data_IF_069336060853
#
_entry.id   IF_069336060853
#
_cell.length_a   1.000
_cell.length_b   1.000
_cell.length_c   1.000
_cell.angle_alpha   90.00
_cell.angle_beta   90.00
_cell.angle_gamma   90.00
#
_symmetry.space_group_name_H-M   'P 1'
#
loop_
_entity.id
_entity.type
_entity.pdbx_description
1 polymer ?
#
# COMPACT_ATOMS: atom_id res chain seq x y z
N UNK A 1 1.28 11.61 -37.72
CA UNK A 1 2.03 10.48 -36.90
C UNK A 1 1.47 10.80 -35.46
N UNK A 2 1.25 9.61 -34.77
CA UNK A 2 1.39 9.38 -32.92
C UNK A 2 2.59 10.45 -32.62
N UNK A 3 1.83 11.59 -32.32
CA UNK A 3 3.18 12.28 -31.05
C UNK A 3 3.34 11.54 -29.70
N UNK A 4 2.06 10.83 -29.60
CA UNK A 4 1.88 9.99 -28.32
C UNK A 4 3.09 9.03 -28.10
N UNK A 5 4.08 8.82 -27.57
CA UNK A 5 4.66 7.70 -27.12
C UNK A 5 4.13 7.17 -25.69
N UNK A 6 4.01 6.23 -25.88
CA UNK A 6 3.57 4.96 -24.71
C UNK A 6 4.59 5.17 -23.41
N UNK A 7 4.55 5.55 -22.48
CA UNK A 7 5.37 5.85 -21.55
C UNK A 7 5.54 4.08 -21.12
N UNK A 8 7.19 4.28 -20.51
CA UNK A 8 7.55 2.37 -20.50
C UNK A 8 8.62 2.86 -19.48
N UNK A 9 9.13 1.99 -18.86
CA UNK A 9 10.33 1.37 -17.98
C UNK A 9 11.78 1.63 -18.71
N UNK A 10 12.14 2.39 -18.64
CA UNK A 10 13.35 2.80 -19.64
C UNK A 10 13.98 4.17 -18.68
N UNK A 11 15.52 4.07 -19.28
CA UNK A 11 15.92 5.46 -19.34
C UNK A 11 15.92 6.79 -19.57
N UNK A 12 16.16 7.59 -19.25
CA UNK A 12 16.10 9.26 -19.75
C UNK A 12 14.46 9.46 -19.52
N UNK A 13 13.56 8.32 -19.49
CA UNK A 13 12.08 8.98 -19.04
C UNK A 13 11.55 9.39 -17.63
N UNK A 14 11.46 10.55 -17.64
CA UNK A 14 11.55 11.66 -15.97
C UNK A 14 9.99 12.17 -16.07
N UNK A 15 9.26 11.75 -15.44
CA UNK A 15 8.32 12.80 -14.69
C UNK A 15 8.53 13.92 -13.85
N UNK A 16 8.75 14.85 -14.42
CA UNK A 16 8.96 16.06 -13.38
C UNK A 16 8.04 16.93 -12.88
N UNK A 17 7.99 17.55 -12.17
CA UNK A 17 7.23 18.41 -11.03
C UNK A 17 6.66 19.81 -11.53
N UNK A 18 5.40 19.50 -11.96
CA UNK A 18 4.82 21.04 -12.53
C UNK A 18 5.23 21.95 -11.48
N UNK A 19 4.72 22.09 -9.87
CA UNK A 19 5.46 23.18 -9.17
C UNK A 19 5.79 22.14 -7.95
N UNK A 20 7.08 23.39 -7.38
CA UNK A 20 7.66 22.48 -6.43
C UNK A 20 6.68 21.87 -5.00
N UNK A 21 7.84 20.70 -4.57
CA UNK A 21 7.28 20.49 -3.38
C UNK A 21 8.13 21.66 -2.19
N UNK A 22 7.19 22.14 -1.26
CA UNK A 22 7.43 22.94 -0.18
C UNK A 22 7.93 22.01 1.00
N UNK A 23 9.27 21.82 0.92
CA UNK A 23 9.12 21.23 2.59
C UNK A 23 9.74 22.14 3.61
N UNK A 24 9.21 21.43 4.77
CA UNK A 24 10.43 21.91 6.36
C UNK A 24 11.45 21.32 6.02
N UNK A 25 12.45 22.21 5.72
CA UNK A 25 14.23 22.04 6.28
C UNK A 25 14.87 22.54 7.07
N UNK A 26 15.29 21.98 7.83
CA UNK A 26 16.30 21.81 8.74
C UNK A 26 17.28 22.67 8.82
N UNK A 27 17.42 23.78 8.99
CA UNK A 27 18.61 24.87 9.12
C UNK A 27 18.89 25.62 10.39
N UNK A 28 19.62 24.91 11.33
CA UNK A 28 20.13 25.55 12.56
C UNK A 28 18.73 25.25 13.04
N UNK A 29 18.39 25.92 14.34
CA UNK A 29 17.93 25.76 15.37
C UNK A 29 16.17 25.82 14.27
N UNK A 30 16.01 25.83 13.32
CA UNK A 30 14.85 26.38 12.64
C UNK A 30 14.44 25.48 11.55
N UNK A 31 12.99 25.47 10.87
CA UNK A 31 12.46 24.60 9.93
C UNK A 31 11.76 24.99 8.86
N UNK A 32 12.16 26.28 8.09
CA UNK A 32 11.41 26.83 7.07
C UNK A 32 10.92 26.44 6.04
N UNK A 33 10.07 26.35 5.47
CA UNK A 33 9.52 26.14 4.30
C UNK A 33 10.17 26.76 3.00
N UNK A 34 10.65 25.58 2.10
CA UNK A 34 11.64 25.40 1.03
C UNK A 34 11.15 24.75 0.06
N UNK A 35 10.93 25.50 -1.23
CA UNK A 35 10.34 24.92 -2.47
C UNK A 35 11.90 23.56 -2.74
N UNK A 36 11.32 22.89 -3.30
CA UNK A 36 12.46 21.83 -3.84
C UNK A 36 11.55 21.52 -5.29
N UNK A 37 12.38 21.28 -6.58
CA UNK A 37 11.95 20.72 -7.95
C UNK A 37 12.13 19.08 -7.69
N UNK A 38 10.76 18.19 -8.01
CA UNK A 38 11.49 16.71 -7.29
C UNK A 38 10.60 16.26 -8.66
N UNK A 39 11.45 15.24 -8.87
CA UNK A 39 11.38 14.22 -10.06
C UNK A 39 11.50 12.59 -9.84
N UNK A 40 10.87 12.16 -10.71
CA UNK A 40 10.63 10.29 -10.28
C UNK A 40 10.86 9.99 -12.13
N UNK A 41 12.16 9.01 -12.11
CA UNK A 41 12.45 8.04 -13.14
C UNK A 41 11.58 7.08 -13.26
N UNK A 42 11.02 6.93 -14.78
CA UNK A 42 10.43 5.79 -14.80
C UNK A 42 11.20 4.00 -15.18
N UNK A 43 12.45 4.27 -15.50
CA UNK A 43 13.39 3.39 -14.85
C UNK A 43 13.18 2.61 -13.74
N UNK A 44 12.76 3.29 -12.86
CA UNK A 44 12.32 2.91 -11.08
C UNK A 44 10.78 2.10 -11.19
N UNK A 45 10.05 1.93 -12.57
CA UNK A 45 8.89 1.65 -11.99
C UNK A 45 8.92 0.35 -11.67
N UNK A 46 8.14 -0.10 -10.94
CA UNK A 46 7.13 -1.13 -10.48
C UNK A 46 5.85 -1.56 -10.90
N UNK A 47 5.44 -2.78 -10.73
CA UNK A 47 4.36 -3.15 -11.37
C UNK A 47 3.76 -2.58 -12.79
N UNK A 48 4.94 -2.85 -13.43
CA UNK A 48 4.73 -2.36 -14.88
C UNK A 48 4.24 -3.88 -15.80
N UNK A 49 3.54 -3.66 -16.96
CA UNK A 49 3.21 -4.42 -17.73
C UNK A 49 4.14 -5.73 -18.19
N UNK A 50 3.67 -6.62 -17.23
CA UNK A 50 4.25 -8.40 -17.25
C UNK A 50 4.67 -8.67 -18.95
N UNK A 51 3.79 -8.66 -20.04
CA UNK A 51 3.37 -9.65 -21.20
C UNK A 51 4.18 -8.63 -22.23
N UNK A 52 3.16 -7.65 -21.85
CA UNK A 52 3.61 -6.34 -23.00
C UNK A 52 4.86 -5.36 -23.09
N UNK A 53 5.63 -5.32 -24.09
CA UNK A 53 6.72 -4.15 -24.62
C UNK A 53 6.34 -3.46 -25.53
N UNK A 54 6.55 -1.86 -25.08
CA UNK A 54 6.98 -1.26 -26.80
C UNK A 54 8.42 -0.82 -26.48
N UNK A 55 8.38 -0.94 -27.76
CA UNK A 55 10.85 -0.90 -28.08
C UNK A 55 11.19 -1.78 -27.09
N UNK A 56 11.11 -3.13 -26.71
CA UNK A 56 12.01 -3.53 -25.84
C UNK A 56 11.71 -3.43 -24.38
N UNK A 57 10.66 -2.32 -23.99
CA UNK A 57 10.76 -2.21 -22.78
C UNK A 57 9.58 -2.49 -22.12
N UNK A 58 9.46 -2.80 -21.23
CA UNK A 58 8.11 -2.34 -19.62
C UNK A 58 7.15 -1.47 -20.21
N UNK A 59 5.61 -1.85 -20.16
CA UNK A 59 4.55 -0.08 -19.94
C UNK A 59 4.40 0.14 -18.81
N UNK A 60 4.00 1.37 -18.56
CA UNK A 60 3.56 1.92 -17.22
C UNK A 60 2.12 2.37 -17.48
N UNK A 61 1.63 1.42 -16.40
CA UNK A 61 0.22 1.20 -16.60
C UNK A 61 -0.82 2.01 -15.40
N UNK A 62 -1.76 2.33 -15.73
CA UNK A 62 -2.44 3.21 -14.93
C UNK A 62 -2.89 2.30 -14.10
N UNK A 63 -3.43 2.67 -12.31
CA UNK A 63 -3.57 2.41 -11.65
C UNK A 63 -3.56 0.86 -11.17
N UNK A 64 -1.65 0.68 -11.67
CA UNK A 64 -1.01 -0.52 -11.99
C UNK A 64 0.60 0.00 -10.95
N UNK A 65 1.00 0.92 -11.82
CA UNK A 65 2.21 0.98 -12.13
C UNK A 65 2.50 1.99 -11.18
N UNK A 66 3.67 2.48 -10.48
CA UNK A 66 4.32 3.24 -10.16
C UNK A 66 6.03 3.65 -10.09
N UNK A 67 6.89 4.97 -9.87
CA UNK A 67 7.47 5.05 -9.69
C UNK A 67 8.07 5.08 -8.04
N UNK A 68 8.93 3.80 -7.62
CA UNK A 68 8.76 4.05 -5.67
C UNK A 68 9.03 5.20 -4.65
N UNK A 69 9.96 6.03 -6.00
CA UNK A 69 10.95 7.54 -5.40
C UNK A 69 10.38 8.95 -5.78
N UNK A 70 10.66 9.63 -5.56
CA UNK A 70 11.00 11.18 -5.81
C UNK A 70 12.39 11.31 -5.67
N UNK A 71 13.07 12.37 -6.43
CA UNK A 71 14.45 12.79 -6.26
C UNK A 71 13.95 14.09 -5.84
N UNK A 72 14.68 15.03 -5.41
CA UNK A 72 15.12 16.98 -5.30
C UNK A 72 14.91 16.80 -3.93
N UNK A 73 13.94 16.57 -3.46
CA UNK A 73 13.71 16.91 -1.89
C UNK A 73 14.39 16.74 -0.18
N UNK A 74 15.30 15.71 -0.74
CA UNK A 74 15.98 15.28 0.44
C UNK A 74 16.29 15.77 1.95
N UNK A 75 16.37 16.96 0.67
CA UNK A 75 16.94 18.10 2.02
C UNK A 75 16.12 18.47 3.45
N UNK A 76 14.63 18.08 2.47
CA UNK A 76 13.96 18.92 3.42
C UNK A 76 12.48 17.52 4.48
N UNK A 77 14.19 17.48 5.19
CA UNK A 77 14.17 16.28 6.03
C UNK A 77 12.99 15.89 7.00
N UNK A 78 12.10 17.48 7.06
CA UNK A 78 11.25 17.37 8.03
C UNK A 78 9.58 17.15 7.53
N UNK A 79 10.15 16.64 6.03
CA UNK A 79 8.52 16.48 4.96
C UNK A 79 8.02 17.71 4.61
N UNK A 80 6.95 17.87 3.42
CA UNK A 80 6.36 18.63 2.95
C UNK A 80 5.32 19.23 3.48
N UNK A 81 5.01 20.64 3.23
CA UNK A 81 4.07 21.14 4.56
C UNK A 81 2.69 20.61 3.49
N UNK A 82 2.33 20.63 1.85
CA UNK A 82 1.41 20.09 1.68
C UNK A 82 1.64 18.60 1.05
N UNK A 83 2.56 18.16 0.88
CA UNK A 83 2.85 16.24 0.83
C UNK A 83 2.87 15.51 1.72
N UNK A 84 3.49 16.24 2.72
CA UNK A 84 3.33 15.49 3.91
C UNK A 84 4.50 14.37 4.21
N UNK A 85 5.61 14.23 3.08
CA UNK A 85 6.38 13.10 2.59
C UNK A 85 7.96 14.16 2.08
N UNK A 86 8.76 12.91 2.06
CA UNK A 86 9.91 13.46 0.99
C UNK A 86 10.49 12.17 0.25
N UNK A 87 10.62 12.40 -0.73
CA UNK A 87 11.04 10.87 -1.85
C UNK A 87 10.19 9.87 -2.13
N UNK A 88 8.83 10.61 -1.53
CA UNK A 88 7.75 9.38 -1.54
C UNK A 88 7.25 9.23 -3.31
N UNK A 89 6.50 7.80 -3.71
CA UNK A 89 6.39 7.48 -4.93
C UNK A 89 5.58 8.56 -5.66
N UNK A 90 5.03 7.78 -6.55
CA UNK A 90 5.02 8.94 -7.97
C UNK A 90 3.80 7.92 -8.74
N UNK A 91 2.95 8.34 -8.76
CA UNK A 91 1.43 7.72 -9.44
C UNK A 91 1.14 7.75 -10.49
N UNK A 92 0.64 7.18 -11.84
CA UNK A 92 -0.14 7.70 -12.85
C UNK A 92 -1.32 8.83 -12.56
N UNK A 93 -1.76 9.96 -12.99
CA UNK A 93 -2.94 10.11 -12.98
C UNK A 93 -3.75 10.16 -14.41
N UNK A 94 -2.73 10.87 -15.57
CA UNK A 94 -3.43 10.57 -16.76
C UNK A 94 -3.14 9.51 -17.05
N UNK A 95 -4.25 8.77 -18.52
CA UNK A 95 -4.22 7.43 -19.05
C UNK A 95 -5.03 7.82 -20.28
N UNK A 96 -4.93 6.94 -20.84
CA UNK A 96 -5.34 6.32 -22.02
C UNK A 96 -7.03 6.19 -22.29
N UNK A 97 -7.86 7.00 -22.99
CA UNK A 97 -9.11 6.39 -22.64
C UNK A 97 -10.10 4.86 -23.72
N UNK A 98 -9.18 4.75 -24.17
CA UNK A 98 -9.06 3.75 -25.45
C UNK A 98 -8.52 2.67 -25.49
N UNK A 99 -7.11 3.03 -25.13
CA UNK A 99 -5.87 1.74 -24.86
C UNK A 99 -5.77 1.28 -23.60
N UNK A 100 -6.09 -0.07 -23.77
CA UNK A 100 -5.50 -0.87 -22.48
C UNK A 100 -4.69 -2.08 -22.83
N UNK A 101 -3.53 -2.25 -21.60
CA UNK A 101 -3.09 -3.47 -21.85
C UNK A 101 -3.26 -4.25 -20.03
N UNK A 102 -3.55 -5.61 -20.58
CA UNK A 102 -3.61 -6.49 -19.15
C UNK A 102 -5.00 -6.18 -18.54
N UNK A 103 -6.12 -5.40 -18.90
CA UNK A 103 -7.28 -4.91 -18.30
C UNK A 103 -7.09 -3.40 -17.32
N UNK A 104 -5.78 -2.90 -18.22
CA UNK A 104 -5.47 -1.69 -17.26
C UNK A 104 -4.74 -0.44 -18.51
N UNK A 105 -5.48 0.65 -18.37
CA UNK A 105 -5.57 1.82 -19.35
C UNK A 105 -3.48 1.73 -19.31
N UNK A 106 -3.21 1.91 -20.64
CA UNK A 106 -1.84 2.20 -20.85
C UNK A 106 -2.01 4.23 -20.41
N UNK A 107 -0.22 4.31 -20.25
CA UNK A 107 0.42 6.04 -19.39
C UNK A 107 0.93 6.35 -20.80
N UNK A 108 0.37 7.15 -21.29
CA UNK A 108 1.43 8.03 -22.36
C UNK A 108 2.12 9.20 -21.69
N UNK A 109 2.98 9.21 -22.88
CA UNK A 109 3.77 10.62 -22.77
C UNK A 109 3.12 12.14 -22.47
N UNK A 110 3.10 12.33 -21.77
CA UNK A 110 2.17 13.92 -21.53
C UNK A 110 1.28 13.22 -20.36
N UNK A 111 0.71 12.32 -20.20
CA UNK A 111 -0.14 12.32 -18.90
C UNK A 111 0.34 12.50 -17.75
N UNK A 112 -0.02 13.15 -16.85
CA UNK A 112 0.57 13.67 -15.80
C UNK A 112 0.19 12.75 -14.21
N UNK A 113 1.04 12.86 -13.69
CA UNK A 113 1.55 12.07 -12.29
C UNK A 113 0.90 12.93 -11.07
N UNK A 114 0.42 11.61 -9.85
CA UNK A 114 0.82 11.87 -8.94
C UNK A 114 1.70 12.00 -8.32
N UNK A 115 3.03 13.28 -7.79
CA UNK A 115 4.14 13.26 -7.25
C UNK A 115 4.33 13.31 -5.98
N UNK A 116 5.21 12.69 -5.11
CA UNK A 116 5.80 12.74 -3.86
C UNK A 116 4.54 12.67 -2.66
N UNK A 117 4.02 11.56 -2.88
CA UNK A 117 2.93 10.90 -2.23
C UNK A 117 2.14 9.68 -2.83
N UNK A 118 0.94 9.86 -2.53
CA UNK A 118 -0.59 8.63 -2.81
C UNK A 118 -0.73 9.87 -4.02
N UNK A 119 -1.80 8.73 -4.42
CA UNK A 119 -2.50 9.01 -6.10
C UNK A 119 -4.27 9.58 -5.69
N UNK A 120 -4.94 9.90 -6.15
CA UNK A 120 -6.61 10.72 -6.04
C UNK A 120 -7.12 9.53 -5.87
N UNK A 121 -8.30 10.08 -5.36
CA UNK A 121 -9.40 9.37 -4.79
C UNK A 121 -9.47 9.16 -3.80
N UNK A 122 -10.56 10.42 -2.60
CA UNK A 122 -10.50 10.27 -0.81
C UNK A 122 -11.91 9.78 -0.88
N UNK A 123 -11.98 8.61 -0.41
CA UNK A 123 -13.36 7.86 0.49
C UNK A 123 -13.36 9.06 1.35
N UNK A 124 -14.61 9.11 1.43
CA UNK A 124 -15.37 9.09 2.54
C UNK A 124 -16.24 8.50 4.07
N UNK A 125 -16.18 8.70 5.45
CA UNK A 125 -16.32 8.02 6.17
C UNK A 125 -17.89 7.60 5.91
N UNK A 126 -18.40 9.03 5.30
CA UNK A 126 -19.93 8.52 4.53
C UNK A 126 -20.34 7.38 3.75
N UNK A 127 -19.02 7.29 2.76
CA UNK A 127 -19.07 6.29 1.73
C UNK A 127 -18.85 4.80 2.13
N UNK A 128 -17.81 4.99 3.32
CA UNK A 128 -17.44 3.60 3.72
C UNK A 128 -18.63 3.18 4.61
N UNK A 129 -19.58 3.52 4.89
CA UNK A 129 -20.53 3.30 5.50
C UNK A 129 -21.50 3.11 4.88
N UNK A 130 -21.88 3.54 3.70
CA UNK A 130 -22.59 3.06 2.85
C UNK A 130 -22.57 1.40 2.40
N UNK A 131 -21.00 1.29 2.25
CA UNK A 131 -20.54 -0.13 1.86
C UNK A 131 -20.74 -1.05 3.31
N UNK A 132 -20.58 -0.89 4.40
CA UNK A 132 -20.51 -1.71 5.50
C UNK A 132 -21.98 -1.86 5.70
N UNK A 133 -22.70 -1.02 6.21
CA UNK A 133 -23.96 -0.77 7.33
C UNK A 133 -25.04 -1.65 6.64
N UNK A 134 -25.37 -1.63 5.47
CA UNK A 134 -26.15 -2.83 4.86
C UNK A 134 -26.24 -4.17 5.48
N UNK A 135 -24.62 -4.77 5.59
CA UNK A 135 -24.38 -6.14 6.04
C UNK A 135 -23.28 -6.19 7.17
N UNK A 136 -22.82 -5.58 7.12
CA UNK A 136 -21.59 -5.46 8.08
C UNK A 136 -21.75 -4.48 9.70
N UNK A 137 -22.58 -4.33 10.36
CA UNK A 137 -22.89 -3.25 11.13
C UNK A 137 -22.08 -3.45 12.38
N UNK A 138 -21.33 -4.80 12.61
CA UNK A 138 -20.57 -5.40 13.41
C UNK A 138 -19.28 -4.94 13.22
N UNK A 139 -18.84 -5.00 11.98
CA UNK A 139 -17.25 -4.16 10.97
C UNK A 139 -17.84 -2.41 12.04
N UNK A 140 -18.60 -2.04 11.59
CA UNK A 140 -18.48 -0.84 11.99
C UNK A 140 -18.69 -0.41 13.61
N UNK A 141 -19.64 -1.58 14.60
CA UNK A 141 -19.56 -1.16 15.67
C UNK A 141 -17.95 -1.47 16.35
N UNK A 142 -17.28 -1.90 15.62
CA UNK A 142 -15.77 -2.81 16.03
C UNK A 142 -14.99 -1.73 15.80
N UNK A 143 -14.91 -0.37 14.62
CA UNK A 143 -14.32 0.53 14.17
C UNK A 143 -14.63 1.86 15.42
N UNK A 144 -16.30 1.78 16.10
CA UNK A 144 -16.54 2.48 16.78
C UNK A 144 -15.72 2.13 17.91
N UNK A 145 -15.36 1.21 18.73
CA UNK A 145 -14.58 0.53 19.83
C UNK A 145 -13.05 0.99 19.75
N UNK A 146 -12.46 1.43 18.52
CA UNK A 146 -11.07 1.04 17.65
C UNK A 146 -10.69 2.31 17.75
N UNK A 147 -9.58 2.66 17.97
CA UNK A 147 -8.44 4.12 17.77
C UNK A 147 -8.15 3.75 16.03
N UNK A 148 -9.18 4.45 15.05
CA UNK A 148 -9.18 4.32 13.80
C UNK A 148 -7.87 5.78 13.52
N UNK A 149 -7.03 5.36 12.56
CA UNK A 149 -6.27 6.49 11.98
C UNK A 149 -6.37 5.96 10.76
N UNK A 150 -5.80 7.47 9.85
CA UNK A 150 -6.06 7.54 8.58
C UNK A 150 -4.97 8.38 8.25
N UNK A 151 -3.80 7.87 7.33
CA UNK A 151 -2.97 8.46 6.33
C UNK A 151 -3.67 8.93 5.13
N UNK A 152 -2.91 9.80 4.38
CA UNK A 152 -2.97 10.06 3.04
C UNK A 152 -1.81 9.24 2.07
N UNK A 153 -1.19 8.51 2.97
CA UNK A 153 0.30 7.41 2.56
C UNK A 153 0.91 6.85 3.22
N UNK A 154 1.02 5.24 3.20
CA UNK A 154 1.09 4.48 4.57
C UNK A 154 2.11 3.53 2.97
N UNK A 155 3.68 3.10 4.01
CA UNK A 155 4.89 2.50 2.87
C UNK A 155 5.67 2.23 3.79
N UNK A 156 6.60 1.07 3.75
CA UNK A 156 7.58 0.51 4.23
C UNK A 156 8.74 0.84 3.35
N UNK A 157 9.59 1.01 3.72
CA UNK A 157 11.05 0.90 2.92
C UNK A 157 11.95 0.09 3.39
N UNK A 158 11.36 -1.50 3.06
CA UNK A 158 11.83 -2.57 3.22
C UNK A 158 13.40 -2.95 2.09
N UNK A 159 14.28 -2.92 2.99
CA UNK A 159 15.51 -3.25 2.51
C UNK A 159 15.66 -5.20 2.11
N UNK A 160 15.99 -4.61 0.34
CA UNK A 160 16.80 -5.99 -0.37
C UNK A 160 17.55 -6.32 -0.53
N UNK A 161 18.37 -7.07 -0.85
CA UNK A 161 19.90 -7.44 -0.69
C UNK A 161 19.67 -7.88 -2.21
N UNK A 162 20.40 -7.15 -3.08
CA UNK A 162 20.14 -7.64 -4.72
C UNK A 162 21.66 -8.75 -5.01
N UNK A 163 21.99 -9.25 -3.91
CA UNK A 163 23.86 -9.99 -3.86
C UNK A 163 24.94 -9.02 -4.18
N UNK A 164 24.95 -7.89 -4.45
CA UNK A 164 26.09 -6.90 -3.85
C UNK A 164 25.83 -5.59 -2.61
N UNK A 165 24.47 -5.55 -3.00
CA UNK A 165 24.26 -3.97 -1.82
C UNK A 165 22.96 -4.32 -1.32
N UNK A 166 22.53 -3.32 -0.26
CA UNK A 166 21.12 -3.53 0.12
C UNK A 166 20.56 -2.17 -0.75
N UNK A 167 19.43 -2.32 -1.47
CA UNK A 167 18.47 -1.32 -1.98
C UNK A 167 17.30 -0.93 -1.76
N UNK A 168 16.37 -0.18 -1.27
CA UNK A 168 15.20 0.20 -0.81
C UNK A 168 14.19 -0.35 -1.64
N UNK A 169 13.37 -1.24 -1.62
CA UNK A 169 12.28 -1.71 -2.42
C UNK A 169 10.84 -0.89 -1.45
N UNK A 170 10.71 -0.31 -1.56
CA UNK A 170 9.43 0.75 -1.28
C UNK A 170 8.23 -0.29 -1.65
N UNK A 171 7.39 -0.71 -0.06
CA UNK A 171 6.30 -1.25 -0.28
C UNK A 171 5.33 -0.48 0.19
N UNK A 172 4.09 -0.06 -0.37
CA UNK A 172 2.99 0.85 -0.23
C UNK A 172 2.11 0.09 0.67
N UNK A 173 1.72 0.46 1.35
CA UNK A 173 0.33 -0.03 2.78
C UNK A 173 -0.98 0.58 2.22
N UNK A 174 -1.56 -0.31 2.40
CA UNK A 174 -3.36 -0.13 2.35
C UNK A 174 -3.83 0.11 3.94
N UNK A 175 -2.98 -0.19 4.69
CA UNK A 175 -3.78 -0.40 6.68
C UNK A 175 -2.70 -0.96 7.03
N UNK A 176 -2.89 -1.00 8.27
CA UNK A 176 -2.11 -1.92 9.44
C UNK A 176 -2.93 -2.10 10.12
N UNK A 177 -2.30 -2.93 11.06
CA UNK A 177 -2.88 -3.30 13.06
C UNK A 177 -1.68 -3.19 13.44
N UNK A 178 -1.77 -2.35 14.90
CA UNK A 178 -0.67 -2.00 15.67
C UNK A 178 -0.79 -0.75 16.48
N UNK A 179 -0.53 -1.64 18.11
CA UNK A 179 -0.62 -1.32 19.33
C UNK A 179 -2.28 -0.79 19.95
N UNK A 180 -2.79 -1.78 19.40
CA UNK A 180 -4.47 -1.75 19.71
C UNK A 180 -5.13 -0.57 18.71
N UNK A 181 -4.29 -0.20 17.90
CA UNK A 181 -4.86 1.05 17.08
C UNK A 181 -4.89 0.23 15.46
N UNK A 182 -6.10 0.55 14.63
CA UNK A 182 -6.35 0.45 12.72
C UNK A 182 -5.80 1.68 12.13
N UNK A 183 -4.92 1.50 11.33
CA UNK A 183 -4.64 2.28 10.16
C UNK A 183 -5.04 2.45 8.98
N UNK A 184 -5.36 2.94 8.41
CA UNK A 184 -6.01 3.00 6.82
C UNK A 184 -5.44 3.96 5.89
N UNK A 185 -5.12 3.70 4.50
CA UNK A 185 -5.07 4.66 3.63
C UNK A 185 -6.36 5.55 3.53
N UNK A 186 -6.05 6.18 3.35
CA UNK A 186 -6.76 7.75 3.15
C UNK A 186 -7.45 8.08 1.59
N UNK A 187 -6.57 7.26 0.66
CA UNK A 187 -7.06 7.66 -0.90
C UNK A 187 -7.24 6.09 -1.35
N UNK A 188 -7.89 6.34 -2.06
CA UNK A 188 -8.73 5.13 -3.08
C UNK A 188 -10.35 5.01 -2.75
N UNK A 189 -10.78 3.90 -3.42
CA UNK A 189 -12.09 3.73 -3.09
C UNK A 189 -12.38 3.65 -1.83
N UNK A 190 -14.44 4.04 -1.48
CA UNK A 190 -14.80 3.37 -0.05
C UNK A 190 -14.57 1.84 0.23
N UNK A 191 -14.81 1.16 -1.16
CA UNK A 191 -14.85 -0.52 -1.50
C UNK A 191 -13.04 -0.65 -1.00
N UNK A 192 -12.58 -0.32 -1.01
CA UNK A 192 -11.30 -0.85 -0.90
C UNK A 192 -10.82 -0.51 0.55
N UNK A 193 -11.31 0.95 1.21
CA UNK A 193 -11.20 1.15 2.54
C UNK A 193 -12.28 0.38 3.23
N UNK A 194 -13.16 0.15 2.80
CA UNK A 194 -13.91 -1.05 3.49
C UNK A 194 -13.25 -2.30 3.71
N UNK A 195 -12.60 -2.58 2.70
CA UNK A 195 -11.65 -4.32 2.69
C UNK A 195 -10.35 -3.99 3.69
N UNK A 196 -9.97 -3.07 3.43
CA UNK A 196 -8.69 -2.57 4.65
C UNK A 196 -9.33 -2.28 5.76
N UNK A 197 -10.37 -1.97 5.99
CA UNK A 197 -11.06 -1.62 7.78
C UNK A 197 -11.28 -3.16 7.97
N UNK A 198 -11.89 -4.19 7.44
CA UNK A 198 -12.31 -5.34 7.76
C UNK A 198 -11.54 -6.34 7.67
N UNK A 199 -10.24 -5.97 6.94
CA UNK A 199 -8.92 -6.80 6.87
C UNK A 199 -8.29 -6.50 8.04
N UNK A 200 -7.83 -5.33 8.56
CA UNK A 200 -6.84 -5.28 9.64
C UNK A 200 -7.86 -5.65 11.29
N UNK A 201 -9.20 -5.25 11.15
CA UNK A 201 -9.86 -5.97 12.23
C UNK A 201 -10.02 -7.30 12.62
N UNK A 202 -9.18 -8.03 11.23
CA UNK A 202 -9.23 -9.39 11.47
C UNK A 202 -8.49 -9.82 12.44
N UNK A 203 -7.18 -9.25 12.36
CA UNK A 203 -5.78 -9.05 13.03
C UNK A 203 -6.42 -8.81 15.19
N UNK A 204 -7.18 -7.94 14.86
CA UNK A 204 -7.84 -7.68 16.11
C UNK A 204 -7.69 -9.26 16.92
N UNK A 205 -8.97 -9.82 16.47
CA UNK A 205 -9.70 -11.24 16.89
C UNK A 205 -8.69 -12.34 16.60
N UNK A 206 -7.69 -12.27 15.81
CA UNK A 206 -6.87 -13.18 15.76
C UNK A 206 -6.16 -14.16 17.11
N UNK A 207 -6.04 -15.68 17.30
CA UNK A 207 -4.94 -16.11 18.22
C UNK A 207 -3.88 -15.40 18.33
N UNK A 208 -3.08 -14.80 19.41
CA UNK A 208 -2.45 -14.33 19.55
C UNK A 208 -1.29 -15.45 19.33
N UNK A 209 -1.44 -16.98 19.30
CA UNK A 209 -0.50 -17.40 19.42
C UNK A 209 0.10 -18.22 17.98
N UNK A 210 -0.52 -17.86 16.96
CA UNK A 210 -0.71 -17.51 15.22
C UNK A 210 0.75 -17.02 14.89
N UNK A 211 1.64 -17.96 14.10
CA UNK A 211 2.88 -16.94 13.28
C UNK A 211 2.14 -15.39 12.34
N UNK A 212 3.23 -14.60 12.08
CA UNK A 212 2.48 -13.45 11.45
C UNK A 212 2.25 -14.33 10.11
N UNK A 213 2.49 -14.98 9.26
CA UNK A 213 2.27 -15.51 8.60
C UNK A 213 0.72 -16.10 8.15
N UNK A 214 0.78 -16.76 9.06
CA UNK A 214 -0.78 -17.25 9.02
C UNK A 214 -1.44 -16.55 9.87
N UNK A 215 -1.12 -15.59 10.58
CA UNK A 215 -1.93 -14.56 10.88
C UNK A 215 -2.74 -13.43 9.35
N UNK A 216 -1.51 -13.21 8.12
CA UNK A 216 -2.11 -12.42 7.39
C UNK A 216 -2.44 -13.55 6.66
N UNK A 217 -2.17 -15.11 6.18
CA UNK A 217 -2.88 -15.71 5.13
C UNK A 217 -4.43 -16.16 5.72
N UNK A 218 -4.81 -16.14 7.18
CA UNK A 218 -6.06 -15.75 7.13
C UNK A 218 -6.92 -14.33 7.21
N UNK A 219 -6.19 -13.67 7.60
CA UNK A 219 -7.00 -12.40 7.20
C UNK A 219 -7.16 -11.81 5.51
N UNK A 220 -6.41 -12.28 4.25
CA UNK A 220 -6.24 -12.02 3.20
C UNK A 220 -7.65 -13.18 3.07
N UNK A 221 -7.70 -14.69 3.25
CA UNK A 221 -8.18 -15.79 3.24
C UNK A 221 -10.20 -14.77 3.27
N UNK A 222 -10.13 -14.98 4.51
CA UNK A 222 -11.08 -13.81 5.11
C UNK A 222 -11.49 -12.68 4.48
N UNK A 223 -10.77 -11.80 4.56
CA UNK A 223 -11.37 -10.46 3.58
C UNK A 223 -11.95 -11.21 1.89
N UNK A 224 -11.27 -12.15 1.25
CA UNK A 224 -11.72 -12.39 -0.07
C UNK A 224 -13.20 -13.33 0.07
N UNK A 225 -13.34 -14.51 0.94
CA UNK A 225 -14.25 -14.59 1.39
C UNK A 225 -15.85 -13.77 1.44
N UNK A 226 -15.03 -12.65 2.04
CA UNK A 226 -16.53 -11.10 2.78
C UNK A 226 -16.32 -10.85 1.25
N UNK A 227 -15.62 -10.43 1.11
CA UNK A 227 -15.53 -9.78 -0.31
C UNK A 227 -16.23 -10.20 -1.56
N UNK A 228 -16.84 -11.30 -1.91
CA UNK A 228 -16.86 -12.41 -2.87
C UNK A 228 -18.35 -11.93 -2.40
N UNK A 229 -18.87 -12.47 -0.79
CA UNK A 229 -20.52 -12.03 -0.53
C UNK A 229 -20.85 -11.09 -1.11
N UNK A 230 -20.12 -9.82 -1.21
CA UNK A 230 -20.78 -8.88 -1.28
C UNK A 230 -20.54 -7.83 -2.53
N UNK A 231 -20.15 -8.79 -3.35
CA UNK A 231 -20.14 -8.54 -5.23
C UNK A 231 -19.29 -7.52 -5.31
N UNK A 232 -17.99 -7.80 -4.43
CA UNK A 232 -17.03 -6.69 -4.41
C UNK A 232 -15.85 -7.12 -5.78
N UNK A 233 -15.43 -5.92 -6.47
CA UNK A 233 -14.20 -6.53 -7.31
C UNK A 233 -12.77 -7.53 -6.75
N UNK A 234 -12.62 -8.62 -7.55
CA UNK A 234 -11.34 -8.98 -7.06
C UNK A 234 -10.14 -8.12 -6.90
N UNK A 235 -9.49 -7.77 -5.90
CA UNK A 235 -8.18 -7.06 -5.60
C UNK A 235 -7.39 -7.17 -7.65
N UNK A 236 -6.72 -6.15 -7.70
CA UNK A 236 -6.14 -6.31 -8.95
C UNK A 236 -4.37 -6.64 -8.56
N UNK A 237 -3.71 -7.45 -7.98
CA UNK A 237 -2.63 -7.78 -8.01
C UNK A 237 -1.96 -8.35 -8.82
N UNK A 238 -0.64 -8.03 -9.29
CA UNK A 238 0.30 -8.59 -10.82
C UNK A 238 0.56 -9.89 -10.20
N UNK A 239 0.38 -10.57 -11.35
CA UNK A 239 1.02 -12.26 -11.03
C UNK A 239 -0.14 -13.11 -10.07
N UNK A 240 -1.42 -12.77 -9.32
CA UNK A 240 -1.77 -13.08 -8.34
C UNK A 240 -3.42 -13.08 -8.39
N UNK A 241 -4.19 -14.55 -8.46
CA UNK A 241 -5.69 -14.87 -8.47
C UNK A 241 -6.16 -14.86 -7.37
N UNK A 242 -6.50 -13.91 -6.65
CA UNK A 242 -7.06 -14.34 -5.29
C UNK A 242 -8.26 -15.14 -5.35
N UNK A 243 -9.03 -15.19 -6.26
CA UNK A 243 -10.51 -15.74 -6.67
C UNK A 243 -10.51 -16.73 -7.33
N UNK A 244 -10.99 -18.36 -7.15
CA UNK A 244 -10.85 -19.35 -7.81
C UNK A 244 -12.61 -19.77 -7.89
N UNK A 245 -12.56 -20.80 -8.59
CA UNK A 245 -13.95 -21.85 -8.91
C UNK A 245 -13.93 -22.58 -7.91
N UNK A 246 -15.06 -22.99 -6.89
CA UNK A 246 -14.97 -24.74 -6.73
C UNK A 246 -15.45 -25.48 -7.53
N UNK A 247 -15.29 -27.08 -7.27
CA UNK A 247 -16.16 -27.67 -7.91
C UNK A 247 -17.45 -28.12 -8.20
N UNK A 248 -18.23 -26.93 -7.34
CA UNK A 248 -20.01 -26.12 -7.93
C UNK A 248 -19.69 -25.62 -8.27
N UNK A 249 -18.77 -24.68 -9.12
CA UNK A 249 -19.38 -23.70 -9.72
C UNK A 249 -19.42 -22.30 -8.82
N UNK A 250 -18.97 -22.04 -7.09
CA UNK A 250 -18.91 -21.12 -6.67
C UNK A 250 -17.65 -20.54 -6.38
N UNK A 251 -17.82 -19.49 -7.20
CA UNK A 251 -16.52 -18.49 -6.72
C UNK A 251 -16.05 -18.09 -5.47
N UNK A 252 -14.87 -18.59 -4.63
CA UNK A 252 -14.39 -18.63 -3.49
C UNK A 252 -13.07 -18.03 -3.64
N UNK A 253 -12.38 -18.15 -2.23
CA UNK A 253 -11.14 -17.67 -2.24
C UNK A 253 -9.87 -18.43 -2.89
N UNK A 254 -9.32 -18.26 -3.21
CA UNK A 254 -7.79 -18.58 -4.10
C UNK A 254 -7.11 -18.71 -3.05
N UNK A 255 -6.67 -20.45 -2.47
CA UNK A 255 -5.69 -20.21 -0.99
C UNK A 255 -4.73 -20.50 -1.33
N UNK A 256 -4.33 -21.02 -2.24
CA UNK A 256 -2.42 -21.12 -2.89
C UNK A 256 -1.86 -19.82 -3.52
N UNK A 257 -2.90 -19.19 -4.19
CA UNK A 257 -2.34 -18.02 -4.84
C UNK A 257 -2.59 -16.91 -3.33
N UNK A 258 -2.97 -17.23 -2.39
CA UNK A 258 -3.12 -16.03 -1.64
C UNK A 258 -1.83 -16.08 -0.61
N UNK A 259 -1.59 -17.82 -0.27
CA UNK A 259 -0.33 -18.23 0.59
C UNK A 259 0.83 -17.75 -0.66
N UNK A 260 0.72 -18.04 -1.78
CA UNK A 260 2.13 -17.61 -2.42
C UNK A 260 2.25 -15.99 -2.06
N UNK A 261 0.71 -15.43 -2.24
CA UNK A 261 1.06 -13.67 -2.44
C UNK A 261 1.92 -13.31 -0.96
N UNK A 262 1.21 -13.52 -0.03
CA UNK A 262 1.88 -13.62 1.49
C UNK A 262 3.31 -14.12 1.13
N UNK A 263 3.54 -14.94 1.08
CA UNK A 263 5.06 -15.51 0.94
C UNK A 263 6.40 -15.05 0.35
N UNK A 264 5.76 -14.18 -0.90
CA UNK A 264 6.44 -13.35 -1.77
C UNK A 264 6.25 -11.90 -1.61
N UNK A 265 5.73 -11.27 -1.20
CA UNK A 265 5.20 -10.20 -0.95
C UNK A 265 6.05 -9.81 0.74
N UNK A 266 5.87 -10.51 1.62
CA UNK A 266 5.91 -10.00 3.07
C UNK A 266 7.56 -10.92 3.31
N UNK A 267 8.25 -9.60 4.46
CA UNK A 267 9.93 -10.15 4.54
C UNK A 267 9.60 -11.46 5.33
N UNK A 268 8.59 -12.36 5.43
CA UNK A 268 8.26 -13.66 6.57
C UNK A 268 9.04 -14.67 6.11
N UNK A 269 9.63 -15.91 6.92
CA UNK A 269 9.37 -17.19 6.56
C UNK A 269 8.27 -17.79 6.49
N UNK A 270 8.04 -18.85 5.92
CA UNK A 270 6.72 -19.85 5.89
C UNK A 270 6.79 -20.69 6.82
N UNK A 271 8.09 -21.02 7.74
CA UNK A 271 8.62 -21.94 8.48
C UNK A 271 8.49 -20.90 9.90
N UNK A 272 7.47 -20.77 11.17
CA UNK A 272 7.63 -19.94 11.98
C UNK A 272 8.61 -20.10 12.76
N UNK A 273 9.53 -21.18 12.70
CA UNK A 273 10.26 -21.05 13.62
C UNK A 273 11.99 -21.11 12.61
N UNK A 274 11.80 -20.40 11.27
CA UNK A 274 12.94 -20.61 10.85
C UNK A 274 13.37 -18.78 11.22
N UNK A 275 14.83 -18.25 11.28
CA UNK A 275 15.93 -17.57 11.42
C UNK A 275 15.20 -16.37 10.82
N UNK A 276 14.44 -15.07 10.90
CA UNK A 276 14.98 -14.30 9.29
C UNK A 276 15.40 -12.74 9.47
N UNK A 277 15.70 -12.51 8.44
CA UNK A 277 17.04 -10.95 8.67
C UNK A 277 15.86 -9.89 9.01
N UNK A 278 16.22 -9.64 10.47
CA UNK A 278 15.47 -7.90 11.16
C UNK A 278 16.38 -7.08 10.44
N UNK A 279 17.77 -6.90 10.64
CA UNK A 279 18.61 -6.04 10.67
C UNK A 279 19.96 -6.26 10.01
N UNK A 280 20.99 -5.07 10.38
CA UNK A 280 22.15 -5.27 9.96
C UNK A 280 23.12 -4.38 10.77
N UNK A 281 23.63 -5.37 11.00
CA UNK A 281 25.00 -5.00 12.28
C UNK A 281 25.99 -3.71 11.41
N UNK A 282 26.80 -3.17 12.29
CA UNK A 282 28.09 -2.56 11.99
C UNK A 282 28.85 -2.96 10.99
N UNK A 283 29.06 -4.16 11.21
CA UNK A 283 30.06 -5.13 10.42
C UNK A 283 29.71 -5.13 8.97
N UNK A 284 28.24 -4.73 8.97
CA UNK A 284 27.24 -5.16 7.67
C UNK A 284 26.59 -6.95 7.35
N UNK A 285 26.87 -8.06 8.77
CA UNK A 285 26.42 -8.84 8.59
C UNK A 285 24.90 -8.82 9.11
N UNK A 286 24.35 -9.78 8.52
CA UNK A 286 22.30 -9.53 8.94
C UNK A 286 22.29 -10.62 10.31
N UNK A 287 21.16 -9.59 10.96
CA UNK A 287 21.23 -10.10 12.24
C UNK A 287 20.21 -10.82 11.87
N UNK A 288 19.54 -11.98 12.61
CA UNK A 288 18.60 -12.71 12.48
C UNK A 288 17.34 -12.89 14.01
N UNK A 289 16.16 -13.13 13.15
CA UNK A 289 15.24 -12.81 14.85
C UNK A 289 15.58 -13.91 15.72
N UNK A 290 15.93 -14.94 15.63
CA UNK A 290 16.68 -15.28 16.80
C UNK A 290 18.04 -15.30 17.42
N UNK A 291 18.65 -13.73 16.85
CA UNK A 291 19.44 -13.28 17.51
C UNK A 291 21.09 -13.35 16.92
N UNK A 292 20.70 -14.42 15.86
CA UNK A 292 22.31 -15.31 15.41
C UNK A 292 22.66 -14.20 14.38
N UNK A 293 23.95 -13.80 13.66
CA UNK A 293 24.49 -13.11 12.49
C UNK A 293 25.07 -13.85 11.76
N UNK A 294 24.90 -13.58 10.00
CA UNK A 294 25.42 -13.94 9.14
C UNK A 294 26.12 -13.32 7.99
N UNK A 295 26.52 -13.38 6.89
CA UNK A 295 26.63 -12.70 6.00
C UNK A 295 25.57 -12.57 4.89
N UNK A 296 25.06 -11.14 4.36
CA UNK A 296 24.28 -11.24 3.39
C UNK A 296 23.89 -12.12 2.01
N UNK A 297 23.13 -12.60 1.88
CA UNK A 297 22.22 -13.54 0.82
C UNK A 297 21.46 -13.01 -0.15
N UNK A 298 21.88 -13.23 -1.13
CA UNK A 298 20.95 -12.69 -2.21
C UNK A 298 19.34 -12.76 -1.94
N UNK A 299 18.52 -11.90 -2.03
CA UNK A 299 17.10 -12.07 -1.60
C UNK A 299 16.64 -11.88 -0.46
N UNK A 300 17.71 -11.37 0.47
CA UNK A 300 17.61 -11.38 1.91
C UNK A 300 16.66 -10.03 2.41
N UNK A 301 15.41 -10.08 2.88
CA UNK A 301 14.78 -8.70 3.19
C UNK A 301 14.42 -8.49 4.39
N UNK A 302 14.77 -7.10 5.16
CA UNK A 302 14.63 -6.78 6.13
C UNK A 302 13.30 -5.62 5.85
N UNK A 303 12.42 -5.83 6.84
CA UNK A 303 11.04 -5.03 7.17
C UNK A 303 11.30 -3.46 7.53
N UNK A 304 10.85 -2.80 6.50
CA UNK A 304 10.74 -1.07 6.97
C UNK A 304 10.17 -0.85 8.25
N UNK A 305 9.82 0.51 8.81
CA UNK A 305 9.41 0.68 9.91
C UNK A 305 8.03 1.09 8.74
N UNK A 306 7.21 1.13 9.47
CA UNK A 306 5.63 1.91 8.63
C UNK A 306 5.97 3.52 8.87
N UNK A 307 6.26 4.06 7.73
CA UNK A 307 6.00 5.64 7.23
C UNK A 307 4.77 5.93 6.87
N UNK A 308 4.20 7.07 7.46
CA UNK A 308 2.75 7.57 7.01
C UNK A 308 3.28 9.22 6.80
N UNK A 309 2.38 9.70 5.66
CA UNK A 309 1.84 11.70 5.76
C UNK A 309 0.55 11.49 5.93
N UNK A 310 0.29 13.12 6.81
CA UNK A 310 -0.37 13.03 7.35
C UNK A 310 -1.53 12.05 8.18
N UNK A 311 -1.07 11.71 8.83
CA UNK A 311 -1.42 11.00 9.75
C UNK A 311 -2.64 11.37 10.74
N UNK A 312 -4.01 10.92 10.70
CA UNK A 312 -5.32 11.42 11.32
C UNK A 312 -5.72 10.93 12.18
N UNK A 313 -6.01 10.93 13.39
CA UNK A 313 -7.08 9.86 14.48
C UNK A 313 -8.71 10.18 13.85
N UNK A 314 -9.31 9.76 13.18
CA UNK A 314 -10.75 9.65 13.24
C UNK A 314 -11.80 9.64 14.51
N UNK A 315 -12.68 10.38 14.56
CA UNK A 315 -13.46 10.11 16.06
C UNK A 315 -14.36 9.29 15.60
N UNK A 316 -14.33 8.63 17.11
CA UNK A 316 -14.57 7.31 17.34
C UNK A 316 -16.66 7.37 16.88
N UNK A 317 -17.16 8.47 17.38
CA UNK A 317 -18.52 8.90 17.15
C UNK A 317 -18.85 9.02 15.69
N UNK A 318 -17.87 8.88 14.64
CA UNK A 318 -18.39 9.11 13.83
C UNK A 318 -18.66 7.27 12.74
N UNK A 319 -18.19 6.41 13.64
CA UNK A 319 -18.44 4.99 13.13
C UNK A 319 -20.07 4.76 13.62
N UNK A 320 -21.10 5.18 13.00
CA UNK A 320 -22.25 4.92 13.45
C UNK A 320 -23.38 5.23 12.27
N UNK A 321 -24.05 3.07 11.87
CA UNK A 321 -25.06 3.83 10.94
C UNK A 321 -25.92 4.24 10.84
N UNK A 322 -26.11 4.77 9.20
CA UNK A 322 -27.46 5.74 9.57
C UNK A 322 -29.09 4.99 9.65
N UNK A 323 -29.95 6.18 10.62
CA UNK A 323 -30.87 5.08 10.53
C UNK A 323 -31.18 4.38 12.53
N UNK A 324 -29.95 4.33 13.46
CA UNK A 324 -30.14 4.10 14.36
C UNK A 324 -30.19 5.00 15.41
N UNK A 325 -31.52 5.42 15.67
CA UNK A 325 -31.76 6.68 16.77
C UNK A 325 -31.76 6.05 17.92
N UNK A 326 -31.23 7.28 18.12
CA UNK A 326 -30.36 6.95 20.04
C UNK A 326 -31.79 6.33 21.12
N UNK A 327 -31.94 5.29 20.93
CA UNK A 327 -32.65 4.31 21.98
C UNK A 327 -31.50 4.34 23.23
N UNK A 328 -31.76 4.94 24.18
CA UNK A 328 -30.99 4.64 25.48
C UNK A 328 -31.29 3.31 25.88
N UNK A 329 -30.07 2.82 26.54
CA UNK A 329 -30.19 1.89 26.99
C UNK A 329 -31.78 1.21 28.06
N UNK A 330 -32.77 0.69 28.12
CA UNK A 330 -33.64 0.03 29.25
C UNK A 330 -32.98 -0.29 30.42
N UNK A 331 -33.50 0.43 31.43
CA UNK A 331 -33.01 0.67 32.95
C UNK A 331 -34.33 -0.82 33.04
N UNK A 332 -33.67 -1.92 33.58
CA UNK A 332 -33.75 -3.09 33.76
C UNK A 332 -33.65 -3.33 35.49
#
# INVERSE_FOLDING_TARGET
MADDYIARKQGGWKVVSLAPDVCKTPMGSSTPPVPYPVTAELAQSGKTAATVRANGHELVLFDASLVSKTLGDAAGSAKGVKSGTVGAASWPKGRSSSVFVQGKPIVRHDDEFWMNGSHGGNWTIAELLKVLCPKDKDVVDDLAKTDVYIADDIYYDDLIYDGSEWIVDRFPGGGSWGGDSLLMLATGSAQAAATTAYHELIHKHQDPSMSWQAMEEDAYYRTEAWAIERGMPAPNIDGFEFRTTNADGALVPNRDDIERFVQETYPIPADPNAAFPVGVNASGDVQLSDGTTRPPERGDRIAGQEETARKRKVPRSVWKCPGESDTPPEEG
#
